data_IF_736826262676
#
_entry.id   IF_736826262676
#
_cell.length_a   1.000
_cell.length_b   1.000
_cell.length_c   1.000
_cell.angle_alpha   90.00
_cell.angle_beta   90.00
_cell.angle_gamma   90.00
#
_symmetry.space_group_name_H-M   'P 1'
#
loop_
_entity.id
_entity.type
_entity.pdbx_description
1 polymer ?
#
# COMPACT_ATOMS: atom_id res chain seq x y z
N UNK A 1 -65.89 59.20 11.29
CA UNK A 1 -64.54 58.47 11.46
C UNK A 1 -64.72 57.10 10.34
N UNK A 2 -64.14 57.62 9.35
CA UNK A 2 -63.97 56.42 7.88
C UNK A 2 -62.38 56.54 8.02
N UNK A 3 -62.17 55.16 8.10
CA UNK A 3 -60.90 54.39 7.68
C UNK A 3 -60.83 53.05 7.09
N UNK A 4 -60.94 53.20 5.75
CA UNK A 4 -60.74 52.03 4.63
C UNK A 4 -59.74 51.32 5.07
N UNK A 5 -59.00 50.00 4.83
CA UNK A 5 -57.99 49.71 5.30
C UNK A 5 -58.35 48.40 3.91
N UNK A 6 -57.62 48.84 3.12
CA UNK A 6 -56.84 48.34 1.95
C UNK A 6 -56.56 46.81 1.94
N UNK A 7 -57.27 45.42 1.43
CA UNK A 7 -56.66 44.77 1.17
C UNK A 7 -55.48 44.39 0.21
N UNK A 8 -53.67 43.97 0.88
CA UNK A 8 -52.91 44.25 0.06
C UNK A 8 -52.48 42.37 0.16
N UNK A 9 -52.77 41.83 -1.62
CA UNK A 9 -52.41 40.59 -1.44
C UNK A 9 -50.95 40.66 -1.85
N UNK A 10 -50.14 39.73 -1.20
CA UNK A 10 -48.36 39.49 -1.69
C UNK A 10 -48.48 38.61 -2.94
N UNK A 11 -47.14 39.24 -4.13
CA UNK A 11 -46.79 38.27 -4.71
C UNK A 11 -46.02 37.21 -4.60
N UNK A 12 -46.71 35.78 -4.97
CA UNK A 12 -45.50 35.00 -4.65
C UNK A 12 -44.71 35.08 -6.09
N UNK A 13 -43.69 34.56 -4.61
CA UNK A 13 -41.88 34.60 -5.59
C UNK A 13 -41.71 33.66 -6.32
N UNK A 14 -41.91 33.32 -7.31
CA UNK A 14 -41.51 32.14 -8.20
C UNK A 14 -39.58 32.83 -8.39
N UNK A 15 -39.00 31.63 -7.94
CA UNK A 15 -37.71 31.33 -8.04
C UNK A 15 -37.54 30.88 -10.02
N UNK A 16 -36.85 31.62 -10.18
CA UNK A 16 -36.42 31.56 -11.15
C UNK A 16 -35.54 30.07 -12.28
N UNK A 17 -35.93 29.42 -13.08
CA UNK A 17 -35.01 28.01 -13.15
C UNK A 17 -33.71 28.76 -13.30
N UNK A 18 -32.48 28.26 -12.42
CA UNK A 18 -31.10 28.20 -12.73
C UNK A 18 -30.92 27.37 -13.53
N UNK A 19 -30.41 27.55 -14.74
CA UNK A 19 -29.71 26.88 -15.65
C UNK A 19 -28.56 25.57 -14.86
N UNK A 20 -29.00 24.92 -14.88
CA UNK A 20 -27.86 23.47 -14.64
C UNK A 20 -26.95 23.30 -15.17
N UNK A 21 -27.41 23.32 -16.68
CA UNK A 21 -27.10 22.85 -17.71
C UNK A 21 -25.78 23.25 -18.38
N UNK A 22 -24.93 24.32 -17.60
CA UNK A 22 -23.69 24.95 -18.12
C UNK A 22 -22.41 24.54 -17.17
N UNK A 23 -23.26 24.09 -15.66
CA UNK A 23 -22.14 23.53 -14.78
C UNK A 23 -22.42 22.17 -15.27
N UNK A 24 -22.97 21.48 -15.75
CA UNK A 24 -22.67 20.09 -15.99
C UNK A 24 -21.89 19.59 -17.14
N UNK A 25 -21.96 20.34 -18.34
CA UNK A 25 -21.04 20.38 -19.26
C UNK A 25 -19.29 20.90 -18.85
N UNK A 26 -19.30 21.79 -18.01
CA UNK A 26 -17.68 21.75 -17.31
C UNK A 26 -17.53 20.83 -16.33
N UNK A 27 -18.68 19.82 -15.39
CA UNK A 27 -17.62 18.73 -14.82
C UNK A 27 -17.77 17.74 -15.62
N UNK A 28 -18.09 17.69 -16.40
CA UNK A 28 -18.45 16.59 -17.79
C UNK A 28 -16.87 16.74 -18.24
N UNK A 29 -15.95 17.75 -19.01
CA UNK A 29 -15.22 18.06 -19.63
C UNK A 29 -13.99 18.05 -18.61
N UNK A 30 -14.35 18.22 -17.57
CA UNK A 30 -13.52 18.38 -16.16
C UNK A 30 -13.02 16.65 -16.00
N UNK A 31 -14.06 15.94 -15.73
CA UNK A 31 -14.49 14.43 -15.96
C UNK A 31 -13.46 13.15 -16.72
N UNK A 32 -13.61 13.80 -18.00
CA UNK A 32 -13.13 13.04 -19.52
C UNK A 32 -11.82 13.33 -19.36
N UNK A 33 -11.72 14.83 -18.73
CA UNK A 33 -9.97 15.17 -18.95
C UNK A 33 -9.17 14.54 -17.84
N UNK A 34 -9.91 14.06 -16.41
CA UNK A 34 -9.21 13.17 -15.55
C UNK A 34 -9.40 11.69 -15.88
N UNK A 35 -10.36 11.24 -16.52
CA UNK A 35 -10.07 9.98 -17.31
C UNK A 35 -9.25 9.73 -18.59
N UNK A 36 -9.23 10.41 -19.27
CA UNK A 36 -8.02 10.48 -20.35
C UNK A 36 -7.00 10.53 -19.41
N UNK A 37 -6.75 11.26 -18.95
CA UNK A 37 -4.76 11.44 -17.98
C UNK A 37 -5.08 10.66 -17.11
N UNK A 38 -5.86 9.58 -16.43
CA UNK A 38 -5.41 8.12 -15.87
C UNK A 38 -5.40 7.54 -16.82
N UNK A 39 -6.24 7.60 -18.19
CA UNK A 39 -6.09 5.82 -18.99
C UNK A 39 -4.60 6.32 -19.50
N UNK A 40 -4.27 7.29 -19.84
CA UNK A 40 -2.44 7.74 -20.68
C UNK A 40 -1.43 7.51 -19.27
N UNK A 41 -1.49 7.26 -17.87
CA UNK A 41 -0.61 6.83 -17.27
C UNK A 41 -1.19 5.90 -16.84
N UNK A 42 -1.81 4.91 -17.32
CA UNK A 42 -1.58 3.87 -16.78
C UNK A 42 -1.55 3.07 -17.85
N UNK A 43 -0.95 3.53 -19.17
CA UNK A 43 -0.81 2.97 -20.23
C UNK A 43 0.29 3.02 -20.10
N UNK A 44 1.44 4.41 -19.99
CA UNK A 44 2.57 4.85 -19.86
C UNK A 44 3.62 4.11 -18.66
N UNK A 45 2.76 4.10 -17.78
CA UNK A 45 2.97 2.77 -16.76
C UNK A 45 3.71 1.22 -16.66
N UNK A 46 2.32 1.05 -17.58
CA UNK A 46 2.26 -0.30 -17.59
C UNK A 46 3.76 -0.76 -18.85
N UNK A 47 3.61 -0.24 -19.74
CA UNK A 47 4.24 0.20 -20.83
C UNK A 47 5.57 0.29 -20.33
N UNK A 48 6.38 1.05 -19.49
CA UNK A 48 7.29 0.91 -18.86
C UNK A 48 8.03 0.00 -17.87
N UNK A 49 7.13 -1.06 -17.11
CA UNK A 49 7.07 -1.71 -16.59
C UNK A 49 7.45 -3.09 -17.41
N UNK A 50 6.81 -3.33 -18.63
CA UNK A 50 6.88 -4.20 -19.44
C UNK A 50 8.67 -4.04 -20.12
N UNK A 51 8.63 -2.86 -20.56
CA UNK A 51 10.13 -3.01 -21.12
C UNK A 51 11.32 -3.28 -20.59
N UNK A 52 11.20 -3.00 -19.34
CA UNK A 52 11.90 -3.01 -17.74
C UNK A 52 12.27 -4.51 -18.02
N UNK A 53 10.86 -5.18 -18.00
CA UNK A 53 11.28 -6.96 -17.54
C UNK A 53 11.75 -7.26 -18.91
N UNK A 54 10.91 -6.67 -20.06
CA UNK A 54 11.46 -7.38 -21.68
C UNK A 54 12.88 -7.54 -21.76
N UNK A 55 13.68 -6.15 -21.52
CA UNK A 55 15.01 -5.85 -21.96
C UNK A 55 16.35 -6.73 -20.68
N UNK A 56 15.89 -7.67 -20.07
CA UNK A 56 16.84 -8.33 -18.79
C UNK A 56 16.93 -7.75 -17.91
N UNK A 57 15.80 -7.89 -16.48
CA UNK A 57 16.08 -7.49 -15.16
C UNK A 57 16.96 -8.62 -14.84
N UNK A 58 18.03 -7.94 -15.00
CA UNK A 58 19.56 -8.69 -14.02
C UNK A 58 19.65 -8.23 -13.03
N UNK A 59 19.04 -6.70 -12.23
CA UNK A 59 19.66 -6.01 -11.62
C UNK A 59 18.12 -5.95 -10.61
N UNK A 60 18.15 -6.09 -9.39
CA UNK A 60 17.24 -5.92 -7.98
C UNK A 60 16.37 -4.60 -7.98
N UNK A 61 17.44 -3.31 -8.52
CA UNK A 61 16.75 -2.04 -9.05
C UNK A 61 15.79 -1.99 -10.17
N UNK A 62 16.11 -2.72 -11.18
CA UNK A 62 15.38 -2.30 -12.43
C UNK A 62 13.59 -3.30 -12.35
N UNK A 63 13.90 -4.60 -11.15
CA UNK A 63 13.00 -5.10 -10.88
C UNK A 63 11.96 -4.51 -9.49
N UNK A 64 12.96 -4.00 -8.78
CA UNK A 64 11.90 -2.66 -7.61
C UNK A 64 10.82 -1.97 -8.66
N UNK A 65 11.70 -0.91 -9.64
CA UNK A 65 11.14 -0.45 -10.45
C UNK A 65 10.12 -0.58 -11.39
N UNK A 66 10.46 -1.52 -12.10
CA UNK A 66 9.22 -2.55 -12.72
C UNK A 66 7.80 -2.50 -12.12
N UNK A 67 8.17 -2.98 -10.24
CA UNK A 67 7.14 -3.40 -10.08
C UNK A 67 6.45 -2.13 -9.07
N UNK A 68 7.11 -1.34 -8.76
CA UNK A 68 6.59 0.29 -8.59
C UNK A 68 5.63 0.90 -9.68
N UNK A 69 6.21 0.61 -11.12
CA UNK A 69 5.55 1.44 -12.38
C UNK A 69 4.21 0.34 -12.30
N UNK A 70 4.17 -1.06 -12.19
CA UNK A 70 2.75 -1.64 -12.48
C UNK A 70 1.96 -1.32 -11.25
N UNK A 71 2.00 -1.62 -9.86
CA UNK A 71 1.41 -1.11 -9.10
C UNK A 71 0.86 0.57 -9.15
N UNK A 72 1.47 1.31 -9.56
CA UNK A 72 1.00 2.82 -10.12
C UNK A 72 -0.04 2.29 -11.78
N UNK A 73 0.42 1.75 -12.40
CA UNK A 73 -0.68 1.67 -13.56
C UNK A 73 -2.14 0.94 -12.94
N UNK A 74 -2.09 0.00 -12.15
CA UNK A 74 -2.72 -0.85 -11.64
C UNK A 74 -4.06 0.01 -10.90
N UNK A 75 -3.32 1.09 -10.30
CA UNK A 75 -3.91 2.29 -9.45
C UNK A 75 -4.62 3.13 -10.27
N UNK A 76 -4.14 3.61 -11.06
CA UNK A 76 -4.74 4.28 -12.17
C UNK A 76 -5.91 3.61 -12.87
N UNK A 77 -6.13 2.56 -13.06
CA UNK A 77 -7.65 1.46 -13.60
C UNK A 77 -7.86 1.65 -12.75
N UNK A 78 -7.61 1.16 -11.55
CA UNK A 78 -8.46 1.10 -9.84
C UNK A 78 -9.81 2.35 -10.37
N UNK A 79 -8.69 3.94 -10.35
CA UNK A 79 -9.72 4.89 -10.40
C UNK A 79 -10.61 5.22 -11.33
N UNK A 80 -9.92 4.63 -12.69
CA UNK A 80 -10.54 4.87 -13.69
C UNK A 80 -12.39 3.77 -13.53
N UNK A 81 -12.33 2.90 -13.24
CA UNK A 81 -13.26 2.28 -12.94
C UNK A 81 -14.61 2.83 -11.89
N UNK A 82 -13.20 3.11 -10.68
CA UNK A 82 -14.61 4.28 -10.51
C UNK A 82 -15.20 5.47 -10.68
N UNK A 83 -14.12 6.07 -11.38
CA UNK A 83 -15.05 6.81 -12.06
C UNK A 83 -16.34 6.28 -13.50
N UNK A 84 -15.99 5.27 -13.94
CA UNK A 84 -16.75 4.97 -14.48
C UNK A 84 -18.63 4.52 -13.83
N UNK A 85 -18.02 3.99 -12.46
CA UNK A 85 -19.46 3.85 -11.50
C UNK A 85 -20.36 4.87 -11.11
N UNK A 86 -19.32 6.14 -10.84
CA UNK A 86 -20.03 7.38 -10.75
C UNK A 86 -21.35 8.06 -12.12
N UNK A 87 -20.31 7.34 -13.00
CA UNK A 87 -21.03 7.53 -14.31
C UNK A 87 -22.84 6.77 -14.72
N UNK A 88 -22.78 5.69 -14.13
CA UNK A 88 -23.24 4.91 -14.23
C UNK A 88 -24.80 5.24 -13.75
N UNK A 89 -25.32 5.74 -12.56
CA UNK A 89 -26.16 6.32 -11.71
C UNK A 89 -26.82 7.56 -12.45
N UNK A 90 -25.98 8.23 -13.52
CA UNK A 90 -26.70 9.31 -13.88
C UNK A 90 -27.58 9.02 -15.13
N UNK A 91 -27.32 7.80 -15.95
CA UNK A 91 -27.75 6.93 -17.05
C UNK A 91 -29.22 7.01 -17.32
N UNK A 92 -29.44 6.41 -15.65
CA UNK A 92 -31.26 5.74 -15.66
C UNK A 92 -32.54 6.40 -15.70
N UNK A 93 -32.45 7.84 -15.53
CA UNK A 93 -33.15 8.97 -15.56
C UNK A 93 -33.60 9.66 -16.75
N UNK A 94 -33.58 9.26 -17.90
CA UNK A 94 -33.92 9.82 -19.31
C UNK A 94 -34.29 8.98 -20.19
N UNK A 95 -35.65 8.75 -19.88
CA UNK A 95 -36.85 8.22 -20.90
C UNK A 95 -37.78 7.37 -20.28
N UNK A 96 -38.63 8.19 -19.67
CA UNK A 96 -40.06 7.49 -19.46
C UNK A 96 -41.02 8.29 -18.92
N UNK A 97 -41.64 9.67 -19.05
CA UNK A 97 -42.68 10.29 -18.75
C UNK A 97 -43.85 10.37 -19.85
N UNK A 98 -44.74 9.72 -19.96
CA UNK A 98 -45.76 9.59 -20.00
C UNK A 98 -46.90 8.61 -20.92
N UNK A 99 -47.33 7.50 -19.55
CA UNK A 99 -49.12 7.26 -19.61
C UNK A 99 -49.27 6.24 -18.76
N UNK A 100 -50.17 6.91 -17.81
CA UNK A 100 -51.56 6.32 -16.75
C UNK A 100 -51.25 5.55 -15.83
N UNK A 101 -52.30 5.00 -15.10
CA UNK A 101 -52.47 4.68 -13.63
C UNK A 101 -54.11 3.96 -14.03
N UNK A 102 -54.08 2.65 -13.07
CA UNK A 102 -53.80 2.51 -11.80
C UNK A 102 -53.67 1.34 -10.77
N UNK A 103 -53.62 0.93 -9.86
CA UNK A 103 -53.48 0.34 -8.85
C UNK A 103 -53.56 -1.29 -8.92
N UNK A 104 -52.46 -2.27 -8.28
CA UNK A 104 -52.88 -3.65 -7.78
C UNK A 104 -51.80 -3.30 -6.59
N UNK A 105 -52.08 -4.10 -5.56
CA UNK A 105 -51.09 -4.74 -4.43
C UNK A 105 -50.15 -5.41 -4.68
N UNK A 106 -49.59 -5.72 -3.54
CA UNK A 106 -48.75 -6.27 -2.56
C UNK A 106 -47.26 -6.61 -2.24
N UNK A 107 -46.71 -6.20 -1.14
CA UNK A 107 -45.74 -7.46 -1.14
C UNK A 107 -44.06 -7.67 -2.09
N UNK A 108 -42.88 -6.53 -1.27
CA UNK A 108 -42.03 -7.55 -0.78
C UNK A 108 -40.93 -6.73 -0.81
N UNK A 109 -40.49 -6.51 0.50
CA UNK A 109 -38.95 -6.35 1.21
C UNK A 109 -38.07 -5.43 0.33
N UNK A 110 -38.07 -4.42 0.97
CA UNK A 110 -37.58 -3.49 0.33
C UNK A 110 -35.38 -3.86 1.34
N UNK A 111 -34.62 -4.17 0.90
CA UNK A 111 -33.59 -4.62 1.53
C UNK A 111 -32.62 -2.92 1.03
N UNK A 112 -32.67 -2.61 2.62
CA UNK A 112 -32.03 -1.01 2.23
C UNK A 112 -30.57 -1.26 2.39
N UNK A 113 -29.79 -1.17 1.92
CA UNK A 113 -28.11 -1.01 1.22
C UNK A 113 -28.01 0.36 2.45
N UNK A 114 -27.57 -0.18 3.17
CA UNK A 114 -26.36 1.41 3.81
C UNK A 114 -26.08 2.68 2.87
N UNK A 115 -26.34 3.76 2.76
CA UNK A 115 -25.38 4.65 2.21
C UNK A 115 -23.82 4.20 2.15
N UNK A 116 -23.66 4.35 1.26
CA UNK A 116 -21.49 3.80 0.97
C UNK A 116 -21.10 5.40 1.15
N UNK A 117 -20.87 5.82 2.53
CA UNK A 117 -19.88 7.01 2.99
C UNK A 117 -19.03 7.26 2.54
N UNK A 118 -19.18 7.78 1.78
CA UNK A 118 -17.93 8.59 0.98
C UNK A 118 -16.95 9.59 1.36
N UNK A 119 -16.11 8.94 2.75
CA UNK A 119 -15.64 9.00 3.26
C UNK A 119 -14.55 10.36 2.79
N UNK A 120 -14.90 11.63 3.15
CA UNK A 120 -14.27 13.06 3.04
C UNK A 120 -12.84 12.93 3.35
N UNK A 121 -12.04 12.42 2.46
CA UNK A 121 -10.40 11.94 2.39
C UNK A 121 -9.71 13.23 3.55
N UNK A 122 -10.06 12.67 4.70
CA UNK A 122 -8.95 13.21 5.58
C UNK A 122 -7.64 13.99 5.21
N UNK A 123 -7.83 15.40 5.73
CA UNK A 123 -5.88 15.83 5.07
C UNK A 123 -5.14 15.22 6.43
N UNK A 124 -4.11 14.26 5.51
CA UNK A 124 -3.20 13.79 6.35
C UNK A 124 -2.34 14.52 7.01
N UNK A 125 -2.02 14.13 8.32
CA UNK A 125 -1.15 14.68 9.21
C UNK A 125 -0.15 14.59 9.27
N UNK A 126 0.74 15.32 8.84
CA UNK A 126 2.61 14.76 9.01
C UNK A 126 3.02 15.26 10.36
N UNK A 127 4.07 14.23 10.61
CA UNK A 127 4.48 14.17 12.35
C UNK A 127 5.86 13.94 11.52
N UNK A 128 7.12 14.94 12.41
CA UNK A 128 8.21 14.70 12.48
C UNK A 128 8.49 13.20 12.92
N UNK A 129 9.66 12.72 12.11
CA UNK A 129 10.29 11.14 12.58
C UNK A 129 10.68 11.51 14.36
N UNK A 130 11.50 12.12 15.03
CA UNK A 130 11.82 12.34 16.38
C UNK A 130 10.54 12.14 17.02
N UNK A 131 9.46 13.10 16.98
CA UNK A 131 8.21 13.32 17.72
C UNK A 131 7.77 11.80 17.58
N UNK A 132 7.41 11.15 16.88
CA UNK A 132 7.05 9.30 16.66
C UNK A 132 7.98 8.50 17.71
N UNK A 133 9.14 8.58 17.46
CA UNK A 133 10.19 7.77 18.18
C UNK A 133 10.05 7.94 19.83
N UNK A 134 9.91 9.82 20.02
CA UNK A 134 9.82 10.03 21.25
C UNK A 134 8.42 9.58 21.83
N UNK A 135 6.93 9.76 21.62
CA UNK A 135 5.71 8.82 21.47
C UNK A 135 5.90 7.52 21.74
N UNK A 136 6.87 6.86 20.89
CA UNK A 136 6.91 5.34 21.02
C UNK A 136 7.51 4.59 22.03
N UNK A 137 8.22 5.58 22.50
CA UNK A 137 9.72 5.84 23.69
C UNK A 137 8.93 5.70 24.54
N UNK A 138 8.12 6.76 25.00
CA UNK A 138 7.17 6.61 26.01
C UNK A 138 6.14 5.74 26.58
N UNK A 139 5.33 4.96 25.59
CA UNK A 139 4.39 4.05 25.99
C UNK A 139 5.44 2.65 25.92
N UNK A 140 6.73 2.31 25.49
CA UNK A 140 7.32 1.34 25.48
C UNK A 140 7.78 1.48 27.46
N UNK A 141 8.33 2.77 27.45
CA UNK A 141 9.29 2.63 28.57
C UNK A 141 8.63 3.25 30.05
N UNK A 142 7.10 3.67 29.58
CA UNK A 142 6.61 3.98 30.66
C UNK A 142 5.24 3.40 30.69
N UNK A 143 5.23 1.90 30.09
CA UNK A 143 4.30 1.32 29.66
C UNK A 143 2.79 1.76 30.18
N UNK A 144 2.49 3.13 29.05
CA UNK A 144 1.29 3.77 29.09
C UNK A 144 0.76 3.27 28.35
N UNK A 145 -0.65 2.91 28.52
CA UNK A 145 -2.07 2.79 27.97
C UNK A 145 -2.10 3.60 26.76
N UNK A 146 -2.34 2.87 25.50
CA UNK A 146 -2.19 3.24 23.89
C UNK A 146 -3.51 4.21 24.26
N UNK A 147 -5.05 3.75 24.51
CA UNK A 147 -5.78 4.73 25.06
C UNK A 147 -5.67 5.87 25.48
N UNK A 148 -4.29 6.22 26.80
CA UNK A 148 -4.32 7.52 27.03
C UNK A 148 -4.13 8.13 26.73
N UNK A 149 -2.36 7.72 26.08
CA UNK A 149 -1.42 8.40 25.01
C UNK A 149 -2.05 9.28 23.55
N UNK A 150 -3.22 8.39 23.15
CA UNK A 150 -3.73 8.83 22.04
C UNK A 150 -4.90 9.91 22.53
N UNK A 151 -5.75 9.92 23.79
CA UNK A 151 -6.15 10.78 23.93
C UNK A 151 -5.61 12.25 24.47
N UNK A 152 -4.48 12.19 25.18
CA UNK A 152 -4.12 13.21 25.33
C UNK A 152 -2.65 13.63 24.16
N UNK A 153 -2.50 13.19 23.28
CA UNK A 153 -1.87 13.38 22.23
C UNK A 153 -2.79 13.58 20.73
N UNK A 154 -3.97 13.74 21.04
CA UNK A 154 -4.90 13.48 20.12
C UNK A 154 -4.43 12.91 18.78
N UNK A 155 -4.27 11.62 18.92
CA UNK A 155 -3.68 10.45 18.19
C UNK A 155 -4.50 9.71 17.83
N UNK A 156 -4.90 8.66 16.32
CA UNK A 156 -5.57 7.84 16.33
C UNK A 156 -4.54 6.66 16.33
N UNK A 157 -5.32 5.58 17.52
CA UNK A 157 -4.20 4.56 17.78
C UNK A 157 -3.75 3.35 16.44
N UNK A 158 -4.55 3.36 15.57
CA UNK A 158 -3.90 2.99 14.43
C UNK A 158 -2.44 3.53 13.87
N UNK A 159 -2.21 4.80 13.75
CA UNK A 159 -1.13 5.34 13.84
C UNK A 159 -0.27 4.94 14.94
N UNK A 160 -0.37 4.71 15.92
CA UNK A 160 0.98 4.92 17.48
C UNK A 160 1.01 3.32 17.52
N UNK A 161 0.27 2.50 16.96
CA UNK A 161 0.68 1.03 16.57
C UNK A 161 0.76 0.75 15.81
N UNK A 162 1.08 1.58 14.64
CA UNK A 162 2.20 1.15 13.33
C UNK A 162 3.64 1.86 13.68
N UNK A 163 3.18 3.49 14.46
CA UNK A 163 4.76 3.84 14.89
C UNK A 163 5.40 2.80 16.11
N UNK A 164 5.44 2.36 16.76
CA UNK A 164 5.20 1.06 17.55
C UNK A 164 5.56 -0.04 16.88
N UNK A 165 5.38 -0.52 16.02
CA UNK A 165 6.13 -1.86 15.04
C UNK A 165 7.33 -1.17 14.07
N UNK A 166 7.17 0.28 14.17
CA UNK A 166 7.85 1.06 13.35
C UNK A 166 9.30 0.67 14.47
N UNK A 167 9.40 1.33 15.44
CA UNK A 167 10.09 1.45 16.56
C UNK A 167 10.89 0.32 16.92
N UNK A 168 9.67 -1.03 17.28
CA UNK A 168 10.80 -2.19 17.30
C UNK A 168 11.26 -2.86 16.63
N UNK A 169 11.33 -2.51 15.56
CA UNK A 169 11.66 -2.59 14.21
C UNK A 169 13.46 -2.22 14.12
N UNK A 170 13.00 -0.73 14.25
CA UNK A 170 14.47 -0.04 14.82
C UNK A 170 15.11 -0.29 15.78
N UNK A 171 14.25 -0.33 17.28
CA UNK A 171 15.20 -1.06 18.21
C UNK A 171 16.17 -2.69 17.79
N UNK A 172 15.09 -3.91 17.12
CA UNK A 172 16.18 -4.61 17.19
C UNK A 172 16.89 -4.18 15.83
N UNK A 173 16.99 -4.14 15.00
CA UNK A 173 17.97 -3.19 13.96
C UNK A 173 19.42 -2.76 14.72
N UNK A 174 19.03 -1.39 16.06
CA UNK A 174 19.69 -1.00 16.76
C UNK A 174 20.62 -2.31 17.39
N UNK A 175 20.26 -3.08 18.07
CA UNK A 175 20.10 -4.00 18.98
C UNK A 175 21.32 -4.88 18.34
N UNK A 176 22.10 -4.46 16.54
CA UNK A 176 22.92 -5.56 15.84
C UNK A 176 24.28 -5.01 16.31
N UNK A 177 24.62 -3.61 17.00
CA UNK A 177 25.57 -3.03 17.48
C UNK A 177 25.97 -3.15 19.12
N UNK A 178 26.93 -3.91 19.30
CA UNK A 178 27.08 -4.71 20.60
C UNK A 178 27.43 -4.48 21.88
N UNK A 179 26.61 -4.47 22.87
CA UNK A 179 26.80 -4.66 24.30
C UNK A 179 27.48 -5.29 24.76
N UNK A 180 28.69 -4.93 25.54
CA UNK A 180 29.85 -5.90 25.84
C UNK A 180 29.27 -6.66 27.36
N UNK A 181 29.52 -8.06 27.15
CA UNK A 181 30.45 -8.49 28.30
C UNK A 181 29.09 -9.58 29.57
N UNK A 182 28.61 -10.40 28.80
CA UNK A 182 28.54 -11.57 29.83
C UNK A 182 27.41 -12.61 29.73
N UNK A 183 26.77 -12.67 28.37
CA UNK A 183 25.92 -13.84 28.60
C UNK A 183 25.96 -14.57 26.78
N UNK A 184 27.54 -14.24 26.43
CA UNK A 184 27.51 -14.63 24.81
C UNK A 184 28.29 -15.76 24.79
N UNK A 185 29.02 -16.35 26.09
CA UNK A 185 29.78 -17.70 26.16
C UNK A 185 29.43 -19.03 26.06
N UNK A 186 27.83 -19.07 26.28
CA UNK A 186 27.46 -20.22 25.74
C UNK A 186 26.55 -20.65 24.66
N UNK A 187 26.41 -19.41 24.03
CA UNK A 187 26.00 -19.75 22.28
C UNK A 187 27.51 -19.22 21.24
N UNK A 188 28.57 -19.15 22.03
CA UNK A 188 29.88 -19.14 21.29
C UNK A 188 30.76 -20.55 21.18
N UNK A 189 30.27 -21.49 21.92
CA UNK A 189 30.92 -22.90 21.67
C UNK A 189 30.27 -23.40 20.68
N UNK A 190 29.02 -23.87 20.07
CA UNK A 190 28.77 -24.61 19.41
C UNK A 190 28.84 -24.18 18.13
N UNK A 191 29.28 -22.75 17.65
CA UNK A 191 29.75 -22.48 16.25
C UNK A 191 31.35 -22.97 16.41
N UNK A 192 31.93 -22.43 17.88
CA UNK A 192 33.49 -22.99 17.63
C UNK A 192 34.22 -23.87 17.40
N UNK A 193 33.15 -25.56 18.03
CA UNK A 193 33.33 -26.67 17.52
C UNK A 193 33.07 -27.08 15.53
N UNK A 194 32.11 -26.22 15.30
CA UNK A 194 31.68 -26.47 14.28
C UNK A 194 32.91 -25.96 13.11
N UNK A 195 33.49 -24.53 13.85
CA UNK A 195 34.59 -24.69 12.91
C UNK A 195 35.70 -25.82 12.99
N UNK A 196 35.85 -25.31 13.71
CA UNK A 196 37.21 -27.22 14.52
C UNK A 196 36.79 -27.88 13.57
N UNK A 197 35.66 -28.56 13.41
CA UNK A 197 35.35 -30.04 12.81
C UNK A 197 35.59 -29.83 11.61
N UNK A 198 35.18 -29.06 10.99
CA UNK A 198 35.48 -28.14 9.79
C UNK A 198 36.52 -28.23 9.14
N UNK A 199 37.67 -27.10 10.08
CA UNK A 199 38.86 -27.07 10.01
C UNK A 199 39.81 -28.78 10.06
N UNK A 200 39.57 -29.93 10.75
CA UNK A 200 39.48 -31.11 10.59
C UNK A 200 39.32 -32.29 9.35
N UNK A 201 37.91 -31.60 9.35
CA UNK A 201 37.93 -32.35 7.49
C UNK A 201 38.64 -31.97 6.52
N UNK A 202 38.93 -30.37 6.77
CA UNK A 202 39.48 -30.17 5.59
C UNK A 202 40.88 -30.48 5.27
N UNK A 203 41.64 -30.98 6.65
CA UNK A 203 43.29 -31.47 7.09
C UNK A 203 43.22 -32.96 6.07
N UNK A 204 41.93 -33.35 6.58
CA UNK A 204 41.80 -34.82 6.19
C UNK A 204 41.63 -35.09 4.60
N UNK A 205 40.91 -34.40 4.31
CA UNK A 205 40.69 -34.23 2.73
C UNK A 205 41.84 -34.05 1.64
N UNK A 206 42.55 -32.94 2.16
CA UNK A 206 44.29 -32.51 1.81
C UNK A 206 44.90 -33.30 2.24
N UNK A 207 44.79 -34.12 3.25
CA UNK A 207 45.61 -35.98 3.43
C UNK A 207 45.72 -36.50 2.14
N UNK A 208 44.04 -36.86 1.98
CA UNK A 208 43.74 -38.15 1.10
C UNK A 208 44.11 -37.45 -0.21
N UNK A 209 43.84 -36.40 -0.80
CA UNK A 209 44.25 -35.99 -2.10
C UNK A 209 45.63 -35.41 -2.00
N UNK A 210 46.67 -35.60 -1.25
CA UNK A 210 48.11 -35.83 -1.53
C UNK A 210 48.39 -37.19 -1.74
N UNK A 211 47.62 -38.01 -1.19
CA UNK A 211 47.46 -39.51 -1.13
C UNK A 211 47.64 -40.18 -2.85
N UNK A 212 46.35 -39.39 -3.08
CA UNK A 212 45.84 -39.92 -4.41
C UNK A 212 46.94 -39.39 -6.01
N UNK A 213 47.28 -38.15 -5.34
CA UNK A 213 47.90 -37.13 -6.59
C UNK A 213 49.48 -38.38 -6.44
N UNK A 214 49.97 -38.76 -5.14
CA UNK A 214 50.91 -39.53 -5.03
C UNK A 214 51.00 -41.40 -5.92
N UNK A 215 49.52 -41.77 -5.86
CA UNK A 215 49.28 -42.64 -6.47
C UNK A 215 49.40 -43.12 -8.11
N UNK A 216 48.59 -41.84 -8.06
CA UNK A 216 48.25 -41.44 -9.53
C UNK A 216 49.86 -41.19 -10.42
N UNK A 217 50.92 -40.66 -9.65
CA UNK A 217 51.90 -40.17 -10.37
C UNK A 217 52.48 -41.81 -10.07
N UNK A 218 52.46 -42.59 -9.22
CA UNK A 218 53.47 -43.50 -9.18
C UNK A 218 52.99 -44.70 -10.57
N UNK A 219 51.57 -45.09 -10.24
CA UNK A 219 51.18 -45.49 -11.77
C UNK A 219 51.29 -45.01 -13.15
N UNK A 220 51.48 -43.68 -13.39
CA UNK A 220 51.87 -43.22 -14.28
C UNK A 220 53.20 -43.39 -14.79
N UNK A 221 54.23 -43.52 -13.45
CA UNK A 221 55.57 -43.53 -13.87
C UNK A 221 55.87 -45.36 -13.96
N UNK A 222 55.18 -45.84 -13.80
CA UNK A 222 55.41 -47.53 -14.08
C UNK A 222 54.73 -47.68 -15.51
N UNK A 223 53.84 -47.00 -16.24
CA UNK A 223 53.25 -46.78 -16.97
C UNK A 223 54.41 -46.63 -18.28
N UNK A 224 55.65 -45.69 -18.13
CA UNK A 224 56.12 -45.43 -18.79
C UNK A 224 57.50 -46.01 -18.74
N UNK A 225 57.51 -47.32 -17.98
CA UNK A 225 58.68 -48.16 -17.78
C UNK A 225 58.75 -49.73 -18.56
N UNK A 226 57.30 -49.74 -18.85
CA UNK A 226 56.66 -50.56 -19.42
C UNK A 226 56.37 -51.06 -21.22
N UNK A 227 56.97 -49.92 -21.71
CA UNK A 227 57.51 -49.86 -23.16
C UNK A 227 58.55 -50.12 -23.52
#
# INVERSE_FOLDING_TARGET
MAHVNTSASSPAYSPAPSSSSGRDLLDEIYALSDSTILHQRAINNLSEALDILRNSPTTSANLQYAYGRSVTGVAAIKRLRALQFEAGDTALCRGAAEKENPRTESTSRGVCYPPVVTQKRRRRRYFESAYKRKVAQMVREHALPIDIVCRELNLNASLLRRWLQEFDVEQALGSAVPQPILSAAESARAPQELLQQTQADNQLLKKLLAVFVREITHVAALQEKGE
#
